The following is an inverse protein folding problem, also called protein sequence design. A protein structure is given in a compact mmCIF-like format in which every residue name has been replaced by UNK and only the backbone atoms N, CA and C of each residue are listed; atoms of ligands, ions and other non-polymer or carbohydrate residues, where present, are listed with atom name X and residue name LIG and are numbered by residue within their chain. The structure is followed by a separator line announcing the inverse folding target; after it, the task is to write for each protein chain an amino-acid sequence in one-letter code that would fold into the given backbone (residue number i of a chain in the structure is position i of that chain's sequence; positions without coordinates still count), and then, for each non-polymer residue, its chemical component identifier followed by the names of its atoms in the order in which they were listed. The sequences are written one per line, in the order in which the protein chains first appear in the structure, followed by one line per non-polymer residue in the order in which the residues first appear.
data_IF_075718366397
#
_entry.id   IF_075718366397
#
_cell.length_a   1.000
_cell.length_b   1.000
_cell.length_c   1.000
_cell.angle_alpha   90.00
_cell.angle_beta   90.00
_cell.angle_gamma   90.00
#
_symmetry.space_group_name_H-M   'P 1'
#
loop_
_entity.id
_entity.type
_entity.pdbx_description
1 polymer ?
#
# COMPACT_ATOMS: atom_id res chain seq x y z
N UNK A 1 52.05 14.28 -37.96
CA UNK A 1 52.94 14.03 -37.61
C UNK A 1 52.71 14.30 -35.53
N UNK A 2 52.95 13.25 -35.31
CA UNK A 2 52.44 13.52 -33.76
C UNK A 2 53.26 13.65 -32.75
N UNK A 3 52.93 14.46 -31.97
CA UNK A 3 53.70 15.05 -30.89
C UNK A 3 54.64 14.27 -30.12
N UNK A 4 56.09 14.15 -30.14
CA UNK A 4 56.52 13.02 -28.84
C UNK A 4 56.79 13.75 -27.58
N UNK A 5 55.63 12.89 -26.68
CA UNK A 5 55.24 13.20 -25.45
C UNK A 5 56.46 13.03 -24.85
N UNK A 6 57.61 13.88 -24.57
CA UNK A 6 58.62 13.53 -23.50
C UNK A 6 58.33 12.79 -22.57
N UNK A 7 58.68 11.45 -22.51
CA UNK A 7 58.40 10.22 -21.33
C UNK A 7 59.49 10.83 -19.86
N UNK A 8 60.22 11.43 -20.18
CA UNK A 8 60.82 12.50 -19.36
C UNK A 8 60.37 13.04 -18.16
N UNK A 9 59.17 13.83 -18.40
CA UNK A 9 58.90 15.19 -18.15
C UNK A 9 57.69 14.56 -17.26
N UNK A 10 57.20 13.46 -17.71
CA UNK A 10 55.99 12.76 -16.91
C UNK A 10 56.45 12.17 -15.88
N UNK A 11 57.79 11.60 -15.36
CA UNK A 11 58.58 11.31 -14.41
C UNK A 11 59.15 11.91 -13.56
N UNK A 12 58.88 12.93 -13.73
CA UNK A 12 59.52 14.44 -12.63
C UNK A 12 58.60 15.06 -11.83
N UNK A 13 57.44 15.04 -12.07
CA UNK A 13 56.69 15.84 -11.26
C UNK A 13 56.77 15.33 -10.01
N UNK A 14 56.68 15.98 -8.92
CA UNK A 14 56.79 14.79 -7.65
C UNK A 14 54.81 15.05 -7.39
N UNK A 15 54.71 13.80 -7.64
CA UNK A 15 53.32 13.21 -7.17
C UNK A 15 52.44 13.83 -6.27
N UNK A 16 51.48 14.78 -7.05
CA UNK A 16 50.61 15.85 -6.47
C UNK A 16 49.67 14.15 -5.51
N UNK A 17 49.94 13.35 -5.25
CA UNK A 17 49.45 11.63 -4.77
C UNK A 17 49.69 12.05 -3.67
N UNK A 18 51.31 11.48 -3.94
CA UNK A 18 52.07 11.36 -2.62
C UNK A 18 51.90 12.73 -1.54
N UNK A 19 52.83 14.31 -2.36
CA UNK A 19 52.25 15.20 -1.63
C UNK A 19 50.42 15.51 -1.13
N UNK A 20 49.31 15.11 -0.96
CA UNK A 20 48.34 15.20 -0.85
C UNK A 20 48.18 14.01 0.06
N UNK A 21 48.56 12.63 -0.02
CA UNK A 21 48.65 11.93 1.19
C UNK A 21 49.48 11.62 2.42
N UNK A 22 50.86 12.88 1.98
CA UNK A 22 51.61 12.89 3.05
C UNK A 22 51.06 14.29 4.06
N UNK A 23 50.46 15.12 3.82
CA UNK A 23 49.76 16.32 3.97
C UNK A 23 48.64 15.60 4.41
N UNK A 24 47.80 14.47 4.28
CA UNK A 24 46.72 13.92 5.00
C UNK A 24 47.03 12.89 6.12
N UNK A 25 48.12 12.43 5.91
CA UNK A 25 48.50 11.31 7.16
C UNK A 25 49.03 12.69 8.16
N UNK A 26 50.15 13.44 7.94
CA UNK A 26 51.00 14.53 8.79
C UNK A 26 49.40 15.33 9.77
N UNK A 27 48.27 15.26 8.78
CA UNK A 27 47.40 15.85 9.49
C UNK A 27 46.34 15.05 10.79
N UNK A 28 46.35 13.90 10.22
CA UNK A 28 45.47 12.71 10.91
C UNK A 28 46.54 12.15 12.31
N UNK A 29 47.71 12.87 11.73
CA UNK A 29 48.90 12.61 13.06
C UNK A 29 48.44 13.36 14.04
N UNK A 30 48.31 14.90 13.54
CA UNK A 30 48.59 16.08 14.50
C UNK A 30 46.94 16.34 14.80
N UNK A 31 46.07 15.57 14.76
CA UNK A 31 44.62 15.69 14.57
C UNK A 31 44.46 14.28 14.96
N UNK A 32 45.31 13.26 15.29
CA UNK A 32 44.58 12.36 15.55
C UNK A 32 43.12 11.89 16.65
N UNK A 33 42.75 12.58 18.36
CA UNK A 33 42.22 12.68 18.64
C UNK A 33 41.01 13.48 17.89
N UNK A 34 40.83 13.92 17.15
CA UNK A 34 39.49 14.40 16.22
C UNK A 34 39.09 13.14 15.42
N UNK A 35 40.36 12.81 14.61
CA UNK A 35 40.22 11.39 13.73
C UNK A 35 39.48 10.71 14.79
N UNK A 36 39.79 9.81 15.48
CA UNK A 36 39.50 8.64 16.67
C UNK A 36 37.80 9.41 17.04
N UNK A 37 37.46 10.69 17.39
CA UNK A 37 35.87 10.61 17.73
C UNK A 37 35.29 10.81 16.66
N UNK A 38 35.67 11.12 14.94
CA UNK A 38 35.02 11.36 14.00
C UNK A 38 34.44 9.83 13.60
N UNK A 39 35.63 8.44 13.85
CA UNK A 39 35.47 6.86 13.32
C UNK A 39 35.07 6.62 14.04
N UNK A 40 34.78 6.90 15.58
CA UNK A 40 34.13 6.34 16.68
C UNK A 40 32.73 6.69 16.26
N UNK A 41 32.18 8.03 16.03
CA UNK A 41 31.19 8.58 15.96
C UNK A 41 30.58 7.53 14.52
N UNK A 42 31.12 7.85 13.23
CA UNK A 42 31.10 6.82 12.27
C UNK A 42 30.38 5.51 12.76
N UNK A 43 31.22 4.70 13.39
CA UNK A 43 31.21 2.93 13.99
C UNK A 43 30.05 3.19 14.68
N UNK A 44 29.59 3.79 15.60
CA UNK A 44 28.53 3.76 16.27
C UNK A 44 26.96 4.12 15.93
N UNK A 45 27.21 5.33 14.54
CA UNK A 45 26.06 5.09 13.71
C UNK A 45 25.86 4.36 12.96
N UNK A 46 26.49 3.33 12.29
CA UNK A 46 26.36 2.37 11.36
C UNK A 46 25.94 1.33 12.68
N UNK A 47 26.32 0.97 13.89
CA UNK A 47 25.78 -0.20 14.81
C UNK A 47 24.57 0.19 15.31
N UNK A 48 24.33 1.41 15.65
CA UNK A 48 23.00 2.01 15.79
C UNK A 48 21.73 1.63 14.39
N UNK A 49 22.64 1.89 13.29
CA UNK A 49 21.92 1.29 11.97
C UNK A 49 21.15 -0.10 11.83
N UNK A 50 22.56 -0.52 12.13
CA UNK A 50 22.51 -2.15 11.84
C UNK A 50 21.69 -2.72 13.04
N UNK A 51 21.29 -1.92 14.17
CA UNK A 51 20.87 -2.41 15.51
C UNK A 51 19.02 -2.36 14.90
N UNK A 52 18.87 -1.70 14.49
CA UNK A 52 17.90 -0.90 14.02
C UNK A 52 17.10 -2.00 12.86
N UNK A 53 17.54 -2.10 11.73
CA UNK A 53 17.48 -2.74 10.70
C UNK A 53 17.34 -4.41 11.57
N UNK A 54 17.89 -4.85 12.16
CA UNK A 54 18.08 -6.61 13.09
C UNK A 54 16.69 -6.30 13.65
N UNK A 55 16.65 -5.39 14.10
CA UNK A 55 15.19 -5.73 15.46
C UNK A 55 13.75 -5.57 14.16
N UNK A 56 14.30 -4.45 13.11
CA UNK A 56 12.69 -4.61 12.10
C UNK A 56 12.37 -6.01 11.71
N UNK A 57 14.00 -6.40 11.09
CA UNK A 57 13.59 -7.49 10.78
C UNK A 57 12.96 -8.78 11.42
N UNK A 58 13.86 -8.73 12.73
CA UNK A 58 13.47 -9.82 13.77
C UNK A 58 11.72 -9.68 13.94
N UNK A 59 11.14 -8.37 14.01
CA UNK A 59 9.76 -7.97 14.13
C UNK A 59 9.03 -8.44 13.06
N UNK A 60 9.67 -8.09 11.51
CA UNK A 60 8.81 -8.35 10.59
C UNK A 60 8.66 -9.91 10.61
N UNK A 61 9.68 -10.97 11.18
CA UNK A 61 9.53 -12.68 11.00
C UNK A 61 8.45 -13.18 12.02
N UNK A 62 8.30 -12.31 13.15
CA UNK A 62 7.67 -12.55 13.91
C UNK A 62 5.88 -12.13 13.79
N UNK A 63 5.64 -10.79 12.80
CA UNK A 63 4.37 -10.98 12.60
C UNK A 63 3.91 -11.65 11.08
N UNK A 64 5.05 -12.24 10.38
CA UNK A 64 4.98 -13.11 9.19
C UNK A 64 4.17 -14.45 9.77
N UNK A 65 5.11 -14.80 11.07
CA UNK A 65 4.92 -15.74 12.09
C UNK A 65 3.38 -16.08 12.37
N UNK A 66 3.37 -15.13 13.01
CA UNK A 66 1.89 -15.14 13.53
C UNK A 66 1.01 -14.80 12.58
N UNK A 67 1.11 -14.29 11.97
CA UNK A 67 -0.17 -14.32 10.56
C UNK A 67 -0.14 -15.36 10.04
N UNK A 68 0.68 -16.33 9.64
CA UNK A 68 0.57 -17.53 8.67
C UNK A 68 -0.29 -18.54 9.05
N UNK A 69 -0.31 -18.59 10.16
CA UNK A 69 -1.47 -19.76 10.32
C UNK A 69 -2.85 -19.32 10.54
N UNK A 70 -3.22 -18.28 10.81
CA UNK A 70 -4.35 -17.82 9.72
C UNK A 70 -4.93 -17.73 8.91
N UNK A 71 -3.63 -17.31 8.21
CA UNK A 71 -3.92 -17.08 6.93
C UNK A 71 -4.44 -19.05 6.56
N UNK A 72 -3.67 -19.92 6.99
CA UNK A 72 -3.95 -21.19 6.77
C UNK A 72 -5.71 -21.40 6.90
N UNK A 73 -6.36 -20.97 7.97
CA UNK A 73 -7.61 -21.18 8.09
C UNK A 73 -8.47 -20.51 7.45
N UNK A 74 -7.69 -19.08 6.70
CA UNK A 74 -8.84 -18.38 5.88
C UNK A 74 -9.05 -18.81 4.52
N UNK A 75 -8.16 -19.95 4.28
CA UNK A 75 -8.31 -20.61 2.74
C UNK A 75 -9.73 -21.42 3.39
N UNK A 76 -10.03 -21.46 4.02
CA UNK A 76 -11.89 -22.08 4.26
C UNK A 76 -12.72 -20.93 3.94
N UNK A 77 -12.46 -19.16 4.28
CA UNK A 77 -13.09 -18.80 3.84
C UNK A 77 -13.27 -18.38 2.51
N UNK A 78 -12.22 -18.45 1.49
CA UNK A 78 -12.41 -18.17 0.46
C UNK A 78 -12.94 -19.43 -0.33
N UNK A 79 -12.60 -20.53 -0.10
CA UNK A 79 -13.74 -21.62 -0.62
C UNK A 79 -14.83 -21.73 -0.10
N UNK A 80 -15.55 -20.88 0.58
CA UNK A 80 -17.16 -20.76 1.32
C UNK A 80 -17.09 -21.94 1.66
N UNK A 81 -16.35 -22.60 2.62
CA UNK A 81 -16.82 -23.66 3.74
C UNK A 81 -16.81 -23.25 5.22
N UNK A 82 -15.99 -21.93 5.70
CA UNK A 82 -16.56 -21.76 6.79
C UNK A 82 -17.46 -21.14 7.34
N UNK A 83 -18.11 -21.49 8.39
CA UNK A 83 -19.15 -21.09 9.19
C UNK A 83 -18.99 -19.74 9.58
N UNK A 84 -20.17 -18.58 9.88
CA UNK A 84 -19.86 -17.26 11.16
C UNK A 84 -19.25 -18.06 12.08
N UNK A 85 -19.17 -18.85 13.14
CA UNK A 85 -18.40 -19.02 14.03
C UNK A 85 -16.32 -19.19 13.64
N UNK A 86 -16.41 -19.66 12.51
CA UNK A 86 -15.27 -19.96 12.04
C UNK A 86 -14.75 -18.60 11.76
N UNK A 87 -15.72 -17.42 10.89
CA UNK A 87 -15.14 -16.35 10.91
C UNK A 87 -14.77 -15.74 11.72
N UNK A 88 -15.97 -15.76 13.15
CA UNK A 88 -15.65 -14.50 14.01
C UNK A 88 -14.11 -15.10 14.55
N UNK A 89 -14.03 -16.21 15.06
CA UNK A 89 -12.60 -16.97 15.81
C UNK A 89 -11.11 -16.30 14.56
N UNK A 90 -11.12 -16.38 13.55
CA UNK A 90 -10.57 -15.68 12.63
C UNK A 90 -10.49 -14.29 12.54
N UNK A 91 -11.43 -13.78 12.99
CA UNK A 91 -11.51 -12.00 13.24
C UNK A 91 -10.91 -11.97 14.18
N UNK A 92 -10.97 -12.62 15.24
CA UNK A 92 -10.57 -12.64 16.66
C UNK A 92 -8.95 -13.15 16.89
N UNK A 93 -8.30 -13.86 16.00
CA UNK A 93 -7.24 -14.20 15.72
C UNK A 93 -6.27 -12.89 15.01
N UNK A 94 -6.69 -12.50 13.52
CA UNK A 94 -6.28 -11.18 12.89
C UNK A 94 -6.16 -9.96 13.90
N UNK A 95 -7.09 -10.08 14.45
CA UNK A 95 -7.33 -8.19 15.80
C UNK A 95 -6.24 -8.68 16.34
N UNK A 96 -5.85 -9.94 16.98
CA UNK A 96 -4.54 -9.83 18.05
C UNK A 96 -3.68 -9.76 16.73
N UNK A 97 -2.84 -9.98 15.76
CA UNK A 97 -1.98 -9.83 14.90
C UNK A 97 -2.09 -8.16 14.40
N UNK A 98 -3.07 -7.88 13.92
CA UNK A 98 -3.08 -6.44 13.98
C UNK A 98 -2.78 -5.40 15.06
N UNK A 99 -2.82 -5.63 16.33
CA UNK A 99 -2.65 -4.67 17.20
C UNK A 99 -1.25 -5.45 17.76
N UNK A 100 -0.78 -6.28 17.66
CA UNK A 100 1.02 -6.73 17.91
C UNK A 100 1.53 -6.03 16.65
N UNK A 101 1.31 -6.41 15.46
CA UNK A 101 2.12 -6.06 14.19
C UNK A 101 1.57 -5.20 13.22
N UNK A 102 0.27 -4.07 13.90
CA UNK A 102 -0.55 -3.71 12.83
C UNK A 102 0.78 -3.01 11.96
N UNK A 103 1.92 -2.00 11.88
CA UNK A 103 2.32 -1.50 10.52
C UNK A 103 3.40 -2.32 10.04
N UNK A 104 3.64 -3.70 10.58
CA UNK A 104 4.78 -4.41 9.69
C UNK A 104 3.97 -4.85 8.20
N UNK A 105 4.29 -5.07 7.80
CA UNK A 105 3.54 -6.12 5.97
C UNK A 105 2.68 -6.81 5.89
N UNK A 106 2.85 -7.91 7.21
CA UNK A 106 1.86 -8.96 7.92
C UNK A 106 1.06 -7.84 8.39
N UNK A 107 1.14 -6.96 9.74
CA UNK A 107 -0.33 -6.69 9.93
C UNK A 107 -1.06 -5.83 8.78
N UNK A 108 -0.20 -5.39 8.05
CA UNK A 108 -1.27 -4.55 7.32
C UNK A 108 -2.25 -5.60 6.18
N UNK A 109 -1.67 -6.58 5.83
CA UNK A 109 -2.10 -7.91 5.08
C UNK A 109 -3.34 -8.33 5.90
N UNK A 110 -2.55 -8.61 7.51
CA UNK A 110 -3.88 -8.65 8.71
C UNK A 110 -5.29 -7.76 8.36
N UNK A 111 -5.15 -6.94 8.15
CA UNK A 111 -5.59 -5.74 8.30
C UNK A 111 -6.83 -5.86 7.18
N UNK A 112 -6.34 -6.14 6.37
CA UNK A 112 -7.32 -6.53 4.76
C UNK A 112 -8.16 -7.70 5.17
N UNK A 113 -7.51 -8.61 5.34
CA UNK A 113 -8.25 -10.09 5.94
C UNK A 113 -9.28 -9.25 6.90
N UNK A 114 -8.81 -8.99 7.80
CA UNK A 114 -9.80 -8.74 8.96
C UNK A 114 -10.98 -7.82 8.27
N UNK A 115 -10.88 -6.68 7.53
CA UNK A 115 -11.69 -6.03 7.12
C UNK A 115 -12.41 -6.93 6.22
N UNK A 116 -12.32 -7.53 5.54
CA UNK A 116 -12.75 -8.70 4.61
C UNK A 116 -14.08 -9.29 5.39
N UNK A 117 -13.16 -9.78 6.44
CA UNK A 117 -14.36 -10.77 7.37
C UNK A 117 -15.47 -10.36 8.02
N UNK A 118 -15.27 -8.44 8.88
CA UNK A 118 -15.84 -7.69 9.35
C UNK A 118 -16.98 -7.49 7.99
N UNK A 119 -16.36 -7.28 7.13
CA UNK A 119 -17.70 -7.19 5.52
C UNK A 119 -18.59 -8.22 5.55
N UNK A 120 -17.71 -9.85 5.74
CA UNK A 120 -18.66 -10.69 5.59
C UNK A 120 -19.78 -10.84 6.48
N UNK A 121 -19.35 -10.84 7.72
CA UNK A 121 -20.23 -10.37 9.21
C UNK A 121 -20.78 -9.34 9.37
N UNK A 122 -21.23 -8.65 7.89
CA UNK A 122 -21.90 -7.56 8.62
C UNK A 122 -21.83 -6.70 9.43
N UNK A 123 -20.56 -6.76 9.93
CA UNK A 123 -20.06 -5.64 11.11
C UNK A 123 -19.55 -4.30 10.38
N UNK A 124 -20.06 -3.75 9.79
CA UNK A 124 -19.78 -2.40 9.00
C UNK A 124 -18.99 -1.85 9.65
N UNK A 125 -19.36 -1.00 10.61
CA UNK A 125 -18.89 0.04 11.88
C UNK A 125 -17.41 -0.47 11.85
N UNK A 126 -17.07 -2.18 12.17
CA UNK A 126 -16.04 -2.44 12.51
C UNK A 126 -14.57 -2.08 11.05
N UNK A 127 -15.23 -3.06 10.47
CA UNK A 127 -14.77 -3.06 9.15
C UNK A 127 -14.66 -1.32 8.57
N UNK A 128 -15.48 -0.59 8.53
CA UNK A 128 -14.80 0.87 8.50
C UNK A 128 -13.74 1.35 9.40
N UNK A 129 -13.79 1.05 10.56
CA UNK A 129 -12.39 1.47 11.11
C UNK A 129 -11.25 0.81 10.74
N UNK A 130 -11.15 -0.19 10.63
CA UNK A 130 -10.01 -1.38 10.21
C UNK A 130 -9.62 -0.92 8.75
N UNK A 131 -10.30 -0.57 7.72
CA UNK A 131 -10.14 0.14 6.40
C UNK A 131 -9.37 1.04 6.51
N UNK A 132 -10.28 2.44 7.17
CA UNK A 132 -10.00 4.24 7.71
C UNK A 132 -8.28 3.48 8.12
N UNK A 133 -8.50 3.13 9.12
CA UNK A 133 -6.71 3.20 9.61
C UNK A 133 -6.10 2.41 8.52
N UNK A 134 -6.41 1.92 7.83
CA UNK A 134 -5.14 0.90 6.49
C UNK A 134 -5.25 1.97 5.71
N UNK A 135 -6.39 2.70 5.18
CA UNK A 135 -5.95 3.43 4.15
C UNK A 135 -5.24 4.78 4.03
N UNK A 136 -5.01 4.99 5.57
CA UNK A 136 -4.26 6.55 5.79
C UNK A 136 -2.67 5.88 6.24
N UNK A 137 -2.29 4.77 5.84
CA UNK A 137 -1.28 4.08 6.51
C UNK A 137 -0.18 4.43 5.61
N UNK A 138 0.97 5.21 6.24
CA UNK A 138 1.90 5.83 5.07
C UNK A 138 2.71 5.16 4.52
N UNK A 139 2.79 3.83 4.82
CA UNK A 139 3.85 2.97 4.16
C UNK A 139 3.00 2.05 3.69
N UNK A 140 1.58 2.14 3.40
CA UNK A 140 0.97 1.29 3.17
C UNK A 140 1.60 1.18 1.65
N UNK A 141 1.70 -0.16 0.98
CA UNK A 141 2.16 -1.13 -0.54
C UNK A 141 0.81 -0.38 -1.49
N UNK A 142 1.58 0.32 -2.63
CA UNK A 142 0.43 0.80 -3.80
C UNK A 142 -0.72 -0.28 -4.24
N UNK A 143 -0.11 -1.55 -4.24
CA UNK A 143 -1.04 -2.79 -4.85
C UNK A 143 -1.99 -2.83 -3.65
N UNK A 144 -2.06 -2.73 -2.33
CA UNK A 144 -2.88 -2.60 -1.63
C UNK A 144 -3.96 -1.91 -1.25
N UNK A 145 -3.31 -0.89 -1.67
CA UNK A 145 -4.25 0.71 -1.09
C UNK A 145 -5.35 0.75 -2.07
N UNK A 146 -5.65 -0.01 -3.28
CA UNK A 146 -7.14 0.05 -3.85
C UNK A 146 -8.10 -0.78 -3.03
N UNK A 147 -7.62 -2.00 -2.86
CA UNK A 147 -8.43 -2.41 -1.80
C UNK A 147 -8.84 -2.48 -0.27
N UNK A 148 -7.90 -1.38 0.16
CA UNK A 148 -8.24 -0.66 1.35
C UNK A 148 -9.13 0.41 1.36
N UNK A 149 -9.01 1.09 0.56
CA UNK A 149 -10.22 1.95 -0.10
C UNK A 149 -11.67 1.97 -0.54
N UNK A 150 -11.40 0.20 -1.46
CA UNK A 150 -12.45 -0.11 -1.55
C UNK A 150 -13.65 -0.79 -0.55
N UNK A 151 -12.82 -1.66 0.24
CA UNK A 151 -13.02 -1.74 1.41
C UNK A 151 -13.71 -0.93 2.68
N UNK A 152 -13.23 0.09 2.64
CA UNK A 152 -14.17 1.47 2.90
C UNK A 152 -15.00 1.40 2.66
N UNK A 153 -15.09 1.77 1.01
CA UNK A 153 -16.31 2.21 0.32
C UNK A 153 -17.15 1.10 0.67
N UNK A 154 -17.18 -0.73 0.42
CA UNK A 154 -17.74 -1.69 1.30
C UNK A 154 -18.71 -1.29 2.89
N UNK A 155 -17.44 -1.11 3.68
CA UNK A 155 -18.19 -0.71 4.66
C UNK A 155 -19.07 0.46 5.22
N UNK A 156 -18.69 1.40 4.38
CA UNK A 156 -19.44 2.56 4.46
C UNK A 156 -21.15 2.25 3.64
N UNK A 157 -21.03 1.64 2.82
CA UNK A 157 -22.14 1.38 1.92
C UNK A 157 -23.09 0.34 2.73
N UNK A 158 -22.42 -0.96 3.19
CA UNK A 158 -23.90 -1.74 4.14
C UNK A 158 -23.79 -0.83 5.36
N UNK A 159 -22.92 -0.07 5.96
CA UNK A 159 -23.46 1.08 7.00
C UNK A 159 -24.88 2.20 6.23
N UNK A 160 -25.08 2.25 5.04
CA UNK A 160 -25.95 2.80 4.11
C UNK A 160 -25.52 4.25 4.33
N UNK A 161 -24.03 4.37 4.69
CA UNK A 161 -23.57 6.07 4.34
C UNK A 161 -22.88 5.74 2.85
N UNK A 162 -23.93 6.30 1.98
CA UNK A 162 -23.76 6.02 0.76
C UNK A 162 -22.59 7.68 0.17
N UNK A 163 -22.88 8.65 0.39
CA UNK A 163 -21.99 9.67 0.17
C UNK A 163 -20.06 9.38 0.58
N UNK A 164 -20.51 8.86 2.08
CA UNK A 164 -19.03 8.40 2.11
C UNK A 164 -18.08 7.12 1.50
N UNK A 165 -19.26 6.34 0.99
CA UNK A 165 -19.02 5.31 0.13
C UNK A 165 -18.62 5.73 -1.20
N UNK A 166 -19.21 6.62 -1.74
CA UNK A 166 -18.96 7.11 -3.31
C UNK A 166 -17.39 7.69 -3.07
N UNK A 167 -16.98 8.57 -2.35
CA UNK A 167 -15.51 9.17 -2.18
C UNK A 167 -14.56 8.38 -1.91
N UNK A 168 -15.07 6.95 -1.17
CA UNK A 168 -13.93 5.74 -1.09
C UNK A 168 -14.11 4.90 -2.20
N UNK A 169 -14.80 4.74 -2.74
CA UNK A 169 -14.46 3.76 -4.13
C UNK A 169 -14.05 5.14 -5.09
N UNK A 170 -14.50 6.57 -5.19
CA UNK A 170 -13.43 7.34 -5.82
C UNK A 170 -12.03 7.33 -5.75
N UNK A 171 -11.46 7.22 -4.36
CA UNK A 171 -10.31 7.56 -4.03
C UNK A 171 -9.80 5.27 -4.39
N UNK A 172 -9.95 4.47 -4.42
CA UNK A 172 -9.59 3.11 -4.91
C UNK A 172 -9.57 3.43 -6.26
N UNK A 173 -10.80 3.79 -7.06
CA UNK A 173 -10.70 3.84 -8.88
C UNK A 173 -9.27 4.78 -9.03
N UNK A 174 -9.33 6.12 -8.37
CA UNK A 174 -7.73 6.64 -8.71
C UNK A 174 -7.00 5.96 -8.52
N UNK A 175 -6.81 4.57 -7.68
CA UNK A 175 -5.06 4.12 -7.14
C UNK A 175 -5.26 2.91 -8.11
N UNK A 176 -6.18 2.30 -8.63
CA UNK A 176 -6.35 1.22 -9.10
C UNK A 176 -6.24 1.48 -10.41
N UNK A 177 -5.30 -0.43 -10.85
CA UNK A 177 -5.48 -0.44 -12.42
C UNK A 177 -6.61 -0.46 -12.98
N UNK A 178 -6.70 -0.94 -14.19
CA UNK A 178 -7.80 -0.22 -15.31
C UNK A 178 -8.87 -1.39 -14.66
N UNK A 179 -8.47 -2.95 -14.72
CA UNK A 179 -9.33 -3.71 -14.48
C UNK A 179 -10.71 -3.26 -12.83
N UNK A 180 -9.60 -2.93 -11.94
CA UNK A 180 -10.21 -3.04 -10.97
C UNK A 180 -10.93 -1.15 -10.63
N UNK A 181 -10.63 -0.63 -11.61
CA UNK A 181 -10.94 0.98 -11.22
C UNK A 181 -12.13 0.88 -12.19
N UNK A 182 -12.46 0.19 -13.11
CA UNK A 182 -13.58 -0.02 -13.66
C UNK A 182 -15.17 -0.43 -12.56
N UNK A 183 -14.51 -1.48 -11.56
CA UNK A 183 -15.29 -1.83 -10.75
C UNK A 183 -15.23 -0.88 -9.57
N UNK A 184 -14.37 -0.26 -8.98
CA UNK A 184 -14.56 0.61 -8.27
C UNK A 184 -15.79 1.59 -8.52
N UNK A 185 -15.24 2.55 -10.19
CA UNK A 185 -16.89 3.31 -10.78
C UNK A 185 -17.89 2.92 -10.67
N UNK A 186 -18.18 1.55 -10.87
CA UNK A 186 -19.59 0.83 -10.97
C UNK A 186 -20.09 0.84 -9.66
N UNK A 187 -19.60 0.58 -8.19
CA UNK A 187 -19.75 0.46 -7.13
C UNK A 187 -19.75 2.38 -6.70
N UNK A 188 -18.93 2.96 -7.60
CA UNK A 188 -19.49 4.51 -7.12
C UNK A 188 -20.90 5.09 -7.38
N UNK A 189 -20.74 4.31 -8.91
CA UNK A 189 -22.21 5.08 -9.46
C UNK A 189 -23.19 4.98 -8.59
N UNK A 190 -23.67 3.32 -8.15
CA UNK A 190 -24.44 2.75 -7.52
C UNK A 190 -24.95 3.18 -6.33
N UNK A 191 -23.91 3.51 -5.11
CA UNK A 191 -23.56 4.55 -4.07
C UNK A 191 -24.13 5.93 -4.28
N UNK A 192 -24.14 6.59 -5.30
CA UNK A 192 -24.14 7.73 -5.68
C UNK A 192 -26.21 7.90 -6.52
N UNK A 193 -26.51 6.85 -7.20
CA UNK A 193 -27.58 6.74 -6.87
C UNK A 193 -28.49 6.66 -5.85
N UNK A 194 -28.35 5.67 -5.22
CA UNK A 194 -28.37 5.55 -3.70
C UNK A 194 -28.83 6.64 -2.67
N UNK A 195 -27.36 7.52 -3.32
CA UNK A 195 -27.60 8.95 -2.30
C UNK A 195 -28.78 10.06 -2.96
N UNK A 196 -29.12 9.77 -3.79
CA UNK A 196 -29.97 10.72 -4.90
C UNK A 196 -29.18 11.30 -6.13
N UNK A 197 -27.83 10.91 -6.11
CA UNK A 197 -26.90 11.98 -7.05
C UNK A 197 -27.49 11.28 -8.51
N UNK A 198 -28.32 10.72 -8.86
CA UNK A 198 -28.63 9.91 -9.91
C UNK A 198 -27.62 10.54 -11.94
N UNK A 199 -27.47 12.10 -11.44
CA UNK A 199 -27.27 12.31 -12.44
C UNK A 199 -25.61 12.09 -12.34
N UNK A 200 -25.01 12.50 -11.51
CA UNK A 200 -23.59 11.60 -11.11
C UNK A 200 -23.30 10.46 -11.46
N UNK A 201 -24.21 9.34 -11.05
CA UNK A 201 -24.04 8.46 -11.46
C UNK A 201 -24.16 8.43 -12.38
N UNK A 202 -24.95 8.72 -13.43
CA UNK A 202 -25.37 8.36 -14.93
C UNK A 202 -24.22 8.72 -15.51
N UNK A 203 -23.47 9.83 -15.28
CA UNK A 203 -22.29 10.38 -16.39
C UNK A 203 -21.24 9.50 -16.13
N UNK A 204 -21.06 8.20 -14.89
CA UNK A 204 -20.33 7.49 -14.59
C UNK A 204 -20.06 6.58 -15.52
N UNK A 205 -21.76 5.81 -15.48
CA UNK A 205 -21.82 4.80 -16.08
C UNK A 205 -22.23 5.06 -17.86
N UNK A 206 -22.60 5.84 -18.44
CA UNK A 206 -22.03 6.59 -19.57
C UNK A 206 -20.75 6.57 -20.25
N UNK A 207 -19.85 7.03 -19.31
CA UNK A 207 -18.35 7.12 -19.77
C UNK A 207 -17.76 5.83 -19.26
N UNK A 208 -18.22 4.84 -18.63
CA UNK A 208 -17.94 3.38 -18.78
C UNK A 208 -18.31 2.61 -20.17
N UNK A 209 -19.68 3.07 -20.44
CA UNK A 209 -20.33 2.54 -21.68
C UNK A 209 -19.47 2.99 -23.13
N UNK A 210 -18.98 4.21 -22.91
CA UNK A 210 -18.10 4.87 -24.37
C UNK A 210 -16.56 4.06 -24.32
N UNK A 211 -16.18 3.80 -22.92
CA UNK A 211 -14.81 3.26 -23.31
C UNK A 211 -15.25 1.55 -23.85
N UNK A 212 -14.18 1.23 -25.27
CA UNK A 212 -14.28 -0.17 -25.49
C UNK A 212 -13.84 -1.16 -24.80
N UNK A 213 -12.58 -0.41 -23.58
CA UNK A 213 -11.83 -1.14 -22.42
C UNK A 213 -12.69 -1.39 -21.52
N UNK A 214 -13.80 -0.91 -21.42
CA UNK A 214 -14.99 -1.24 -20.22
C UNK A 214 -15.70 -2.19 -20.87
N UNK A 215 -16.32 -2.86 -21.74
CA UNK A 215 -16.54 -4.26 -22.43
C UNK A 215 -17.26 -5.00 -21.01
N UNK A 216 -16.20 -5.39 -20.79
CA UNK A 216 -16.18 -6.48 -19.16
C UNK A 216 -17.27 -5.85 -18.45
N UNK A 217 -17.66 -4.90 -18.22
CA UNK A 217 -18.54 -4.15 -17.71
C UNK A 217 -19.83 -3.27 -18.04
N UNK A 218 -19.82 -3.55 -19.48
CA UNK A 218 -20.84 -2.68 -19.71
C UNK A 218 -21.63 -2.91 -19.45
N UNK A 219 -22.50 -4.46 -19.38
CA UNK A 219 -23.97 -4.97 -18.64
C UNK A 219 -24.49 -4.51 -17.66
N UNK A 220 -23.17 -4.49 -17.13
CA UNK A 220 -23.98 -3.99 -15.24
C UNK A 220 -23.65 -2.27 -15.27
N UNK A 221 -23.61 -2.03 -16.06
CA UNK A 221 -23.52 -0.51 -16.57
C UNK A 221 -24.76 0.32 -17.07
N UNK A 222 -25.05 -0.55 -18.07
CA UNK A 222 -26.42 -0.65 -18.78
C UNK A 222 -27.74 -1.13 -17.60
N UNK A 223 -27.37 -2.13 -16.93
CA UNK A 223 -28.60 -2.32 -15.72
C UNK A 223 -28.27 -1.39 -14.60
N UNK A 224 -27.21 -0.32 -14.57
CA UNK A 224 -27.28 0.50 -13.32
C UNK A 224 -27.59 1.84 -13.76
N UNK A 225 -28.13 1.92 -15.44
CA UNK A 225 -28.64 3.33 -15.86
C UNK A 225 -30.38 2.82 -15.85
N UNK A 226 -30.73 1.68 -16.42
CA UNK A 226 -31.93 1.58 -16.09
C UNK A 226 -32.73 1.27 -14.87
N UNK A 227 -31.67 1.13 -13.49
CA UNK A 227 -32.22 0.94 -12.18
C UNK A 227 -32.34 2.93 -11.48
N UNK A 228 -31.58 3.41 -12.67
CA UNK A 228 -31.88 4.81 -12.32
C UNK A 228 -33.43 5.53 -12.70
N UNK A 229 -33.75 4.98 -13.56
CA UNK A 229 -34.88 4.99 -14.93
C UNK A 229 -34.30 5.61 -16.28
N UNK A 230 -33.28 5.61 -16.75
CA UNK A 230 -32.77 6.02 -17.65
C UNK A 230 -32.32 4.53 -18.60
N UNK A 231 -32.39 5.51 -19.98
CA UNK A 231 -32.09 4.30 -21.15
C UNK A 231 -30.38 4.99 -20.76
N UNK A 232 -29.72 3.56 -21.36
CA UNK A 232 -28.88 3.55 -21.85
C UNK A 232 -28.69 3.96 -23.25
N UNK A 233 -29.09 5.53 -24.05
CA UNK A 233 -29.13 5.43 -25.22
C UNK A 233 -27.93 5.23 -26.11
N UNK A 234 -28.53 4.19 -27.04
CA UNK A 234 -27.78 3.49 -27.93
C UNK A 234 -27.30 4.34 -28.98
N UNK A 235 -25.97 3.77 -29.09
CA UNK A 235 -25.41 4.03 -30.68
C UNK A 235 -25.94 2.78 -31.42
#
# INVERSE_FOLDING_TARGET
MAAKVDRKKLLKQPDEFLTFSDRAVKWARDNLQRVLIIASAVVAALVVVLAIKAYLDFHQRQAAAALAPVMSGYQAVVEGKADQKMMASLAEQLTKVTNDYGATPAGMQARLALGDLLLTLARFPQAAKVFQVLSEEPDLPAELAPMAWRGLGQAQEGAKNYAAAASSYGRAADLAGPHLRRLCLLDRARVLGAAGDKKAAADILRKLLADPAAAEVAERAKVGLSALGLEASGG
#
